data_IF_005530728183
#
_entry.id   IF_005530728183
#
_cell.length_a   1.000
_cell.length_b   1.000
_cell.length_c   1.000
_cell.angle_alpha   90.00
_cell.angle_beta   90.00
_cell.angle_gamma   90.00
#
_symmetry.space_group_name_H-M   'P 1'
#
loop_
_entity.id
_entity.type
_entity.pdbx_description
1 polymer ?
#
# COMPACT_ATOMS: atom_id res chain seq x y z
N UNK A 1 29.23 36.16 49.47
CA UNK A 1 30.19 36.13 48.24
C UNK A 1 29.41 35.13 48.07
N UNK A 2 28.90 34.72 46.81
CA UNK A 2 28.71 33.06 45.81
C UNK A 2 29.62 33.21 44.81
N UNK A 3 30.73 32.61 44.49
CA UNK A 3 31.29 32.38 43.40
C UNK A 3 30.73 31.91 42.29
N UNK A 4 30.01 31.66 41.34
CA UNK A 4 29.73 31.12 40.02
C UNK A 4 30.76 30.43 39.34
N UNK A 5 31.30 29.72 39.40
CA UNK A 5 32.07 28.64 38.78
C UNK A 5 31.15 28.42 37.38
N UNK A 6 31.71 28.89 36.22
CA UNK A 6 31.17 28.45 34.89
C UNK A 6 31.70 27.18 34.52
N UNK A 7 30.65 26.13 34.65
CA UNK A 7 31.47 24.71 34.29
C UNK A 7 30.85 24.52 32.82
N UNK A 8 32.14 24.09 32.13
CA UNK A 8 32.60 23.68 30.59
C UNK A 8 31.23 22.74 30.00
N UNK A 9 30.71 23.55 28.81
CA UNK A 9 29.93 22.38 27.66
C UNK A 9 30.59 21.16 27.86
N UNK A 10 30.34 20.37 27.96
CA UNK A 10 30.65 18.99 27.50
C UNK A 10 29.95 19.04 26.05
N UNK A 11 30.58 18.11 24.83
CA UNK A 11 30.22 18.26 23.93
C UNK A 11 29.19 16.87 23.39
N UNK A 12 27.79 16.89 23.68
CA UNK A 12 27.37 15.84 23.79
C UNK A 12 27.29 15.24 21.98
N UNK A 13 28.38 13.81 21.88
CA UNK A 13 28.70 13.36 20.88
C UNK A 13 27.25 12.78 20.76
N UNK A 14 26.91 12.81 19.63
CA UNK A 14 25.17 11.92 18.98
C UNK A 14 25.83 11.06 18.95
N UNK A 15 25.17 9.51 19.67
CA UNK A 15 25.66 8.40 19.48
C UNK A 15 25.28 7.79 18.26
N UNK A 16 25.79 6.99 17.60
CA UNK A 16 25.66 6.56 16.53
C UNK A 16 24.98 5.02 16.48
N UNK A 17 24.38 4.78 17.48
CA UNK A 17 23.98 3.62 18.19
C UNK A 17 22.39 3.41 18.13
N UNK A 18 21.86 4.69 17.33
CA UNK A 18 20.36 4.43 17.18
C UNK A 18 19.95 3.88 15.66
N UNK A 19 20.66 3.88 14.47
CA UNK A 19 20.83 3.22 13.26
C UNK A 19 20.45 2.07 13.26
N UNK A 20 21.22 1.03 14.20
CA UNK A 20 21.00 -0.44 14.78
C UNK A 20 20.03 -1.31 15.11
N UNK A 21 19.29 -0.19 15.11
CA UNK A 21 17.63 -0.80 16.53
C UNK A 21 16.47 -0.55 15.12
N UNK A 22 17.25 0.09 13.98
CA UNK A 22 15.81 -0.15 13.39
C UNK A 22 15.28 -1.46 12.51
N UNK A 23 14.56 -1.45 12.23
CA UNK A 23 14.11 -3.13 10.89
C UNK A 23 14.39 -2.90 9.97
N UNK A 24 14.77 -3.99 9.37
CA UNK A 24 15.26 -3.92 7.92
C UNK A 24 14.59 -3.38 7.05
N UNK A 25 13.67 -2.86 7.04
CA UNK A 25 12.54 -2.67 6.00
C UNK A 25 12.70 -1.39 6.38
N UNK A 26 12.59 -0.60 7.43
CA UNK A 26 13.19 0.63 8.04
C UNK A 26 13.89 1.26 7.61
N UNK A 27 15.60 0.44 7.22
CA UNK A 27 16.71 0.96 6.79
C UNK A 27 16.41 1.14 5.31
N UNK A 28 15.96 0.14 4.82
CA UNK A 28 15.41 -0.08 3.55
C UNK A 28 14.97 1.09 2.70
N UNK A 29 13.97 1.71 3.58
CA UNK A 29 13.64 3.05 3.32
C UNK A 29 14.42 3.90 3.08
N UNK A 30 15.18 4.34 4.23
CA UNK A 30 16.23 5.60 4.42
C UNK A 30 17.24 5.09 3.15
N UNK A 31 17.80 3.80 3.15
CA UNK A 31 18.69 3.77 2.16
C UNK A 31 18.00 3.98 0.58
N UNK A 32 17.06 4.02 0.30
CA UNK A 32 16.07 4.38 -1.40
C UNK A 32 15.92 5.50 -1.26
N UNK A 33 15.48 6.45 -0.21
CA UNK A 33 15.35 7.81 -0.42
C UNK A 33 16.41 8.49 -0.01
N UNK A 34 17.24 8.34 0.28
CA UNK A 34 18.93 8.67 0.54
C UNK A 34 19.31 8.58 -0.98
N UNK A 35 19.49 7.59 -1.85
CA UNK A 35 19.50 7.42 -2.58
C UNK A 35 19.29 7.84 -3.99
N UNK A 36 17.87 7.97 -4.10
CA UNK A 36 17.04 8.33 -4.88
C UNK A 36 16.43 9.69 -4.69
N UNK A 37 16.14 9.90 -3.58
CA UNK A 37 15.65 11.14 -3.20
C UNK A 37 13.78 11.30 -3.93
N UNK A 38 13.73 12.42 -4.58
CA UNK A 38 12.10 12.30 -5.55
C UNK A 38 12.15 11.56 -6.49
N UNK A 39 13.19 10.85 -7.24
CA UNK A 39 13.13 9.73 -8.06
C UNK A 39 12.46 8.56 -7.55
N UNK A 40 12.60 8.45 -6.51
CA UNK A 40 11.43 7.18 -5.99
C UNK A 40 10.60 7.71 -4.94
N UNK A 41 9.14 7.19 -4.99
CA UNK A 41 8.24 7.08 -4.77
C UNK A 41 7.76 6.31 -3.51
N UNK A 42 7.58 6.01 -2.23
CA UNK A 42 7.55 5.31 -1.39
C UNK A 42 6.05 5.52 -1.29
N UNK A 43 4.93 3.68 -1.26
CA UNK A 43 3.80 3.87 -1.12
C UNK A 43 3.71 3.02 -0.23
N UNK A 44 2.68 3.99 1.18
CA UNK A 44 2.37 3.35 2.24
C UNK A 44 0.97 2.62 1.85
N UNK A 45 0.86 1.47 1.86
CA UNK A 45 -0.53 0.83 2.44
C UNK A 45 -1.45 0.17 3.50
N UNK A 46 -0.69 0.88 4.40
CA UNK A 46 -0.91 0.47 5.93
C UNK A 46 -0.84 1.27 6.85
N UNK A 47 -0.63 1.23 8.26
CA UNK A 47 -0.55 2.35 9.50
C UNK A 47 1.45 2.94 8.94
N UNK A 48 1.40 4.46 9.31
CA UNK A 48 2.34 5.32 8.91
C UNK A 48 3.95 4.91 10.14
N UNK A 49 3.82 3.91 10.64
CA UNK A 49 4.69 3.57 11.91
C UNK A 49 6.31 3.58 11.34
N UNK A 50 6.15 2.44 9.79
CA UNK A 50 7.40 2.37 9.56
C UNK A 50 7.95 4.07 9.04
N UNK A 51 7.42 4.48 8.07
CA UNK A 51 7.55 6.24 7.73
C UNK A 51 8.13 6.78 8.87
N UNK A 52 7.23 6.82 9.78
CA UNK A 52 7.81 7.90 11.17
C UNK A 52 9.32 7.20 11.83
N UNK A 53 9.13 6.04 11.78
CA UNK A 53 10.65 4.90 12.29
C UNK A 53 11.54 5.74 11.24
N UNK A 54 11.56 5.26 10.05
CA UNK A 54 12.33 6.25 8.62
C UNK A 54 12.84 7.81 9.41
N UNK A 55 11.68 8.42 9.56
CA UNK A 55 12.08 9.46 9.56
C UNK A 55 12.69 10.40 10.82
N UNK A 56 12.23 9.48 12.41
CA UNK A 56 12.56 9.53 13.10
C UNK A 56 14.12 9.11 13.52
N UNK A 57 14.64 7.45 12.72
CA UNK A 57 15.97 7.29 12.68
C UNK A 57 17.06 8.39 11.86
N UNK A 58 16.40 8.62 10.65
CA UNK A 58 16.81 9.87 9.64
C UNK A 58 16.69 10.75 8.96
N UNK A 59 16.04 11.90 10.19
CA UNK A 59 15.61 13.19 9.54
C UNK A 59 16.11 13.70 8.47
N UNK A 60 17.11 13.53 7.83
CA UNK A 60 17.54 13.77 6.35
C UNK A 60 16.85 13.54 5.38
N UNK A 61 16.12 12.58 5.27
CA UNK A 61 15.50 12.12 4.16
C UNK A 61 14.18 12.75 4.41
N UNK A 62 13.52 13.44 5.28
CA UNK A 62 11.80 14.12 4.83
C UNK A 62 11.64 14.34 4.15
N UNK A 63 12.17 15.75 3.66
CA UNK A 63 12.66 16.88 2.72
C UNK A 63 12.39 16.14 1.69
N UNK A 64 13.01 14.72 1.06
CA UNK A 64 13.25 14.18 0.01
C UNK A 64 12.49 12.93 -0.50
N UNK A 65 11.68 12.95 1.02
CA UNK A 65 10.56 12.09 0.90
C UNK A 65 9.40 12.14 -0.07
N UNK A 66 9.11 11.25 -1.40
CA UNK A 66 8.44 11.51 -2.03
C UNK A 66 6.90 10.88 -1.24
N UNK A 67 6.15 10.51 -0.68
CA UNK A 67 5.49 9.47 0.03
C UNK A 67 3.65 9.44 -0.81
N UNK A 68 3.15 8.52 -1.09
CA UNK A 68 1.75 8.21 -1.66
C UNK A 68 1.28 7.21 -0.78
N UNK A 69 0.18 7.74 0.35
CA UNK A 69 -0.49 6.80 1.26
C UNK A 69 -1.83 6.22 1.03
N UNK A 70 -2.05 5.49 1.02
CA UNK A 70 -3.83 5.03 1.40
C UNK A 70 -4.41 5.14 2.81
N UNK A 71 -4.75 5.87 3.22
CA UNK A 71 -5.10 5.98 4.52
C UNK A 71 -6.30 7.56 4.54
N UNK A 72 -6.81 7.50 5.93
CA UNK A 72 -7.01 8.72 6.10
C UNK A 72 -8.89 8.96 5.36
N UNK A 73 -9.58 10.16 5.82
CA UNK A 73 -10.93 10.50 5.38
C UNK A 73 -10.89 11.82 5.59
N UNK A 74 -11.32 12.72 4.88
CA UNK A 74 -11.58 14.44 4.93
C UNK A 74 -12.76 15.06 4.91
N UNK A 75 -13.92 14.18 4.40
CA UNK A 75 -15.79 14.43 4.10
C UNK A 75 -16.39 13.73 4.87
N UNK A 76 -15.75 12.13 4.75
CA UNK A 76 -16.82 11.15 5.11
C UNK A 76 -16.32 10.69 6.43
N UNK A 77 -17.53 9.78 7.26
CA UNK A 77 -17.24 8.94 7.97
C UNK A 77 -15.83 8.43 7.61
N UNK A 78 -14.97 7.54 8.85
CA UNK A 78 -14.25 6.39 8.56
C UNK A 78 -14.54 5.48 8.20
N UNK A 79 -13.82 4.24 8.16
CA UNK A 79 -13.99 2.65 8.15
C UNK A 79 -13.75 1.91 9.23
N UNK A 80 -13.10 2.60 10.69
CA UNK A 80 -12.97 1.40 11.43
C UNK A 80 -14.41 1.37 12.30
N UNK A 81 -14.38 0.56 13.45
CA UNK A 81 -15.63 0.13 14.09
C UNK A 81 -16.41 1.21 14.54
N UNK A 82 -16.11 2.17 15.04
CA UNK A 82 -17.45 3.53 15.45
C UNK A 82 -17.03 4.26 14.49
N UNK A 83 -16.46 4.46 12.76
CA UNK A 83 -16.70 5.68 12.13
C UNK A 83 -15.91 6.89 12.17
N UNK A 84 -14.87 6.37 13.35
CA UNK A 84 -14.39 7.82 14.13
C UNK A 84 -13.14 8.27 13.01
N UNK A 85 -12.84 7.28 12.27
CA UNK A 85 -11.33 7.16 11.67
C UNK A 85 -11.18 6.23 10.52
N UNK A 86 -10.65 6.30 9.55
CA UNK A 86 -9.89 5.47 8.97
C UNK A 86 -9.06 4.38 9.14
N UNK A 87 -9.22 3.09 9.28
CA UNK A 87 -8.33 2.14 9.74
C UNK A 87 -6.57 2.39 9.86
N UNK A 88 -6.43 2.31 8.66
CA UNK A 88 -4.58 2.96 8.53
C UNK A 88 -4.45 4.02 9.43
N UNK A 89 -5.09 5.09 10.12
CA UNK A 89 -4.58 5.92 10.34
C UNK A 89 -4.56 6.07 12.28
N UNK A 90 -6.04 5.10 12.67
CA UNK A 90 -6.59 4.78 13.71
C UNK A 90 -5.60 4.02 14.51
N UNK A 91 -4.78 2.77 13.83
CA UNK A 91 -4.05 1.90 13.86
C UNK A 91 -2.55 2.49 14.89
N UNK A 92 -1.66 4.07 14.07
CA UNK A 92 -1.28 4.50 14.75
C UNK A 92 -1.29 5.82 14.26
N UNK A 93 -2.14 6.42 15.28
CA UNK A 93 -2.35 7.86 14.98
C UNK A 93 -1.11 9.09 15.37
N UNK A 94 -0.22 8.39 16.02
CA UNK A 94 0.85 9.65 16.85
C UNK A 94 1.97 9.44 15.58
N UNK A 95 2.03 7.98 14.69
CA UNK A 95 2.93 8.22 13.54
C UNK A 95 2.32 8.77 12.45
N UNK A 96 0.52 8.55 12.23
CA UNK A 96 0.68 9.77 11.05
C UNK A 96 0.39 11.39 11.34
N UNK A 97 0.58 11.63 12.65
CA UNK A 97 0.14 12.64 13.09
C UNK A 97 2.04 13.26 12.73
N UNK A 98 2.65 12.81 12.87
CA UNK A 98 4.19 12.90 13.24
C UNK A 98 4.88 13.29 11.69
N UNK A 99 4.51 12.01 10.44
CA UNK A 99 5.01 11.88 9.00
C UNK A 99 3.82 13.22 8.40
N UNK A 100 2.60 13.49 8.77
CA UNK A 100 2.09 14.70 8.24
C UNK A 100 2.96 15.81 8.29
N UNK A 101 3.71 16.26 9.64
CA UNK A 101 4.30 17.31 10.54
C UNK A 101 5.89 17.09 10.12
N UNK A 102 6.41 16.38 8.78
CA UNK A 102 7.70 16.11 8.95
C UNK A 102 8.21 16.98 7.81
N UNK A 103 7.16 17.63 6.82
CA UNK A 103 7.92 18.29 5.77
C UNK A 103 8.26 16.91 4.81
N UNK A 104 7.75 15.99 4.40
CA UNK A 104 7.41 14.96 3.38
C UNK A 104 6.91 15.77 2.61
N UNK A 105 7.10 15.25 1.03
CA UNK A 105 5.57 15.43 -0.11
C UNK A 105 5.20 14.18 -0.09
N UNK A 106 3.48 14.29 0.37
CA UNK A 106 2.80 13.13 0.80
C UNK A 106 1.55 14.08 -0.21
N UNK A 107 1.33 12.31 -0.82
CA UNK A 107 -0.46 12.11 -1.33
C UNK A 107 -0.95 11.24 -0.42
N UNK A 108 -2.32 12.05 -0.01
CA UNK A 108 -2.96 10.99 0.69
C UNK A 108 -4.14 10.67 -0.44
N UNK A 109 -4.21 9.49 -0.73
CA UNK A 109 -5.28 8.61 -1.40
C UNK A 109 -6.14 7.79 -0.06
N UNK A 110 -7.15 8.97 0.40
CA UNK A 110 -8.09 8.77 1.44
C UNK A 110 -9.50 7.77 1.02
N UNK A 111 -10.32 7.69 1.54
CA UNK A 111 -11.44 6.79 1.53
C UNK A 111 -12.65 7.89 1.01
N UNK A 112 -12.32 9.13 0.80
CA UNK A 112 -12.81 9.91 -0.12
C UNK A 112 -13.12 9.68 -1.37
N UNK A 113 -12.00 9.28 -2.06
CA UNK A 113 -11.78 8.91 -3.36
C UNK A 113 -11.45 7.07 -3.70
N UNK A 114 -11.52 6.52 -2.27
CA UNK A 114 -11.28 4.91 -2.79
C UNK A 114 -12.71 4.14 -3.15
N UNK A 115 -13.66 4.98 -1.91
CA UNK A 115 -15.02 4.80 -2.19
C UNK A 115 -15.78 5.41 -3.86
N UNK A 116 -14.85 5.90 -4.37
CA UNK A 116 -15.44 5.69 -6.06
C UNK A 116 -14.68 5.04 -6.96
N UNK A 117 -13.69 4.22 -6.26
CA UNK A 117 -13.24 3.04 -7.54
C UNK A 117 -13.42 1.87 -7.19
N UNK A 118 -14.69 1.34 -7.39
CA UNK A 118 -14.74 0.09 -6.85
C UNK A 118 -14.91 -0.60 -8.24
N UNK A 119 -14.44 -1.62 -7.87
CA UNK A 119 -14.52 -3.21 -8.67
C UNK A 119 -15.68 -4.41 -8.69
N UNK A 120 -16.59 -4.32 -9.76
CA UNK A 120 -17.38 -5.27 -9.58
C UNK A 120 -17.12 -6.61 -9.82
N UNK A 121 -18.21 -7.45 -10.40
CA UNK A 121 -18.43 -8.84 -10.28
C UNK A 121 -18.13 -8.62 -12.30
N UNK A 122 -18.58 -7.31 -12.99
CA UNK A 122 -18.17 -7.35 -14.45
C UNK A 122 -16.75 -7.25 -15.00
N UNK A 123 -15.54 -7.07 -14.18
CA UNK A 123 -14.21 -8.00 -13.83
C UNK A 123 -13.88 -9.05 -13.91
N UNK A 124 -14.51 -9.77 -12.72
CA UNK A 124 -14.13 -11.30 -12.53
C UNK A 124 -14.45 -11.63 -13.55
N UNK A 125 -16.04 -11.82 -14.14
CA UNK A 125 -16.00 -12.36 -15.57
C UNK A 125 -15.21 -12.11 -16.63
N UNK A 126 -14.97 -11.25 -16.67
CA UNK A 126 -13.88 -10.54 -17.88
C UNK A 126 -12.84 -11.32 -17.40
N UNK A 127 -11.82 -11.50 -16.33
CA UNK A 127 -10.82 -12.49 -16.00
C UNK A 127 -11.11 -13.65 -15.89
N UNK A 128 -12.49 -14.13 -16.08
CA UNK A 128 -13.07 -16.10 -16.29
C UNK A 128 -12.67 -16.15 -17.76
N UNK A 129 -13.46 -15.10 -18.82
CA UNK A 129 -13.24 -15.14 -20.30
C UNK A 129 -11.94 -14.85 -20.81
N UNK A 130 -11.17 -14.54 -19.99
CA UNK A 130 -9.42 -14.66 -20.65
C UNK A 130 -8.85 -15.62 -20.13
N UNK A 131 -9.34 -16.37 -18.90
CA UNK A 131 -8.95 -17.59 -18.96
C UNK A 131 -9.21 -18.87 -19.34
N UNK A 132 -10.59 -18.52 -20.31
CA UNK A 132 -11.26 -19.79 -21.01
C UNK A 132 -10.47 -19.44 -22.02
N UNK A 133 -10.30 -18.41 -22.89
CA UNK A 133 -9.56 -18.27 -24.39
C UNK A 133 -8.36 -18.54 -24.21
N UNK A 134 -7.68 -18.52 -23.30
CA UNK A 134 -6.18 -19.15 -23.13
C UNK A 134 -5.96 -20.62 -23.28
N UNK A 135 -7.16 -21.09 -22.55
CA UNK A 135 -6.81 -22.74 -22.66
C UNK A 135 -7.63 -23.04 -23.88
N UNK A 136 -8.61 -22.67 -24.57
CA UNK A 136 -9.39 -22.70 -25.87
C UNK A 136 -8.17 -22.12 -27.05
N UNK A 137 -7.12 -21.70 -27.04
CA UNK A 137 -6.38 -21.17 -28.05
C UNK A 137 -4.74 -21.71 -27.98
N UNK A 138 -4.65 -22.42 -26.78
CA UNK A 138 -3.41 -23.21 -26.74
C UNK A 138 -3.93 -25.06 -27.04
N UNK A 139 -4.83 -25.58 -27.87
CA UNK A 139 -5.60 -26.71 -27.78
C UNK A 139 -5.40 -26.63 -30.27
N UNK A 140 -5.06 -25.22 -30.42
CA UNK A 140 -4.86 -25.40 -32.16
C UNK A 140 -3.62 -25.89 -32.54
N UNK A 141 -2.77 -26.61 -31.72
CA UNK A 141 -1.36 -26.65 -32.17
C UNK A 141 -0.81 -27.74 -31.91
N UNK A 142 -1.55 -29.02 -31.78
CA UNK A 142 -1.16 -30.27 -32.58
C UNK A 142 -2.33 -31.51 -31.82
N UNK A 143 -2.85 -32.13 -32.80
CA UNK A 143 -3.61 -33.20 -32.65
C UNK A 143 -2.83 -34.62 -32.77
N UNK A 144 -1.75 -34.58 -31.92
CA UNK A 144 -0.87 -36.24 -31.98
C UNK A 144 -0.39 -36.54 -30.41
N UNK A 145 -0.87 -35.63 -29.27
CA UNK A 145 -0.32 -36.01 -27.95
C UNK A 145 -1.58 -36.46 -27.02
N UNK A 146 -2.32 -37.68 -27.39
CA UNK A 146 -3.04 -37.96 -25.99
C UNK A 146 -1.98 -39.17 -25.71
N UNK A 147 -1.13 -39.16 -24.59
CA UNK A 147 -0.63 -39.79 -23.60
C UNK A 147 0.07 -39.69 -22.93
N UNK A 148 0.10 -40.05 -22.05
CA UNK A 148 0.73 -39.96 -20.71
C UNK A 148 0.58 -38.56 -20.04
N UNK A 149 -0.15 -37.76 -19.30
CA UNK A 149 0.38 -36.81 -18.63
C UNK A 149 0.83 -38.00 -16.93
N UNK A 150 1.72 -38.27 -16.33
CA UNK A 150 2.22 -38.29 -15.76
C UNK A 150 1.99 -36.96 -14.90
N UNK A 151 1.47 -36.80 -13.62
CA UNK A 151 1.73 -36.03 -12.54
C UNK A 151 3.37 -35.68 -12.28
N UNK A 152 3.85 -35.08 -13.16
CA UNK A 152 4.97 -34.19 -11.91
C UNK A 152 4.40 -33.16 -11.08
N UNK A 153 4.74 -33.43 -9.80
CA UNK A 153 4.07 -32.48 -8.79
C UNK A 153 5.43 -31.20 -8.79
N UNK A 154 5.52 -30.54 -9.67
CA UNK A 154 6.62 -29.30 -9.79
C UNK A 154 5.68 -28.58 -11.21
N UNK A 155 4.69 -28.40 -11.22
CA UNK A 155 4.25 -27.61 -12.55
C UNK A 155 3.61 -26.03 -11.46
N UNK A 156 4.31 -25.14 -11.81
CA UNK A 156 3.83 -24.12 -11.52
C UNK A 156 2.73 -23.73 -12.11
N UNK A 157 1.74 -22.44 -11.49
CA UNK A 157 0.08 -22.27 -12.38
C UNK A 157 0.19 -21.97 -13.01
N UNK A 158 -0.50 -21.93 -14.63
CA UNK A 158 -0.70 -21.59 -15.73
C UNK A 158 -1.33 -20.20 -15.56
N UNK A 159 -1.01 -19.12 -16.07
CA UNK A 159 -2.05 -17.86 -16.22
C UNK A 159 -3.06 -17.91 -15.85
N UNK A 160 -4.13 -18.91 -16.60
CA UNK A 160 -5.24 -18.99 -16.48
C UNK A 160 -5.81 -20.00 -15.52
N UNK A 161 -4.99 -20.34 -14.46
CA UNK A 161 -5.17 -20.36 -13.31
C UNK A 161 -5.03 -19.60 -12.51
N UNK A 162 -4.13 -18.75 -12.57
CA UNK A 162 -4.27 -18.02 -11.89
C UNK A 162 -5.34 -16.60 -11.80
N UNK A 163 -5.44 -16.27 -13.31
CA UNK A 163 -6.75 -15.41 -13.35
C UNK A 163 -8.48 -16.24 -12.84
N UNK A 164 -8.21 -17.26 -12.96
CA UNK A 164 -9.68 -17.89 -11.69
C UNK A 164 -9.74 -17.55 -10.78
N UNK A 165 -7.82 -17.83 -9.97
CA UNK A 165 -7.82 -18.04 -8.85
C UNK A 165 -8.19 -16.16 -8.10
N UNK A 166 -7.62 -15.60 -9.04
CA UNK A 166 -7.88 -13.92 -8.36
C UNK A 166 -9.36 -13.66 -8.82
N UNK A 167 -10.42 -14.22 -9.67
CA UNK A 167 -11.33 -13.99 -9.85
C UNK A 167 -12.18 -14.54 -8.68
N UNK A 168 -12.13 -15.65 -8.28
CA UNK A 168 -12.42 -15.71 -7.42
C UNK A 168 -12.23 -15.27 -6.09
N UNK A 169 -10.76 -15.04 -5.63
CA UNK A 169 -10.99 -14.04 -4.49
C UNK A 169 -11.55 -12.65 -4.30
N UNK A 170 -11.43 -11.84 -5.69
CA UNK A 170 -12.06 -10.78 -5.75
C UNK A 170 -13.86 -11.11 -5.33
N UNK A 171 -14.49 -11.75 -6.04
CA UNK A 171 -15.69 -12.58 -5.66
C UNK A 171 -16.13 -12.57 -4.20
N UNK A 172 -15.26 -13.50 -3.68
CA UNK A 172 -14.83 -13.02 -2.09
C UNK A 172 -15.26 -12.00 -1.60
N UNK A 173 -14.49 -11.37 -2.21
CA UNK A 173 -13.85 -9.64 -1.58
C UNK A 173 -15.66 -8.70 -1.83
N UNK A 174 -15.89 -8.59 -2.87
CA UNK A 174 -17.01 -8.21 -3.27
C UNK A 174 -18.11 -8.74 -2.42
N UNK A 175 -18.50 -9.95 -2.35
CA UNK A 175 -19.83 -10.48 -1.16
C UNK A 175 -19.48 -10.13 -0.18
N UNK A 176 -18.21 -9.93 0.37
CA UNK A 176 -18.08 -9.84 1.96
C UNK A 176 -18.02 -7.83 2.48
N UNK A 177 -17.75 -7.00 1.10
CA UNK A 177 -17.76 -5.52 1.36
C UNK A 177 -19.57 -5.28 1.29
N UNK A 178 -20.30 -6.10 0.16
CA UNK A 178 -21.63 -5.95 0.16
C UNK A 178 -22.32 -6.48 1.20
N UNK A 179 -22.00 -7.60 2.18
CA UNK A 179 -22.30 -7.73 3.28
C UNK A 179 -22.66 -6.83 4.63
N UNK A 180 -20.88 -6.01 4.22
CA UNK A 180 -21.03 -5.29 5.44
C UNK A 180 -21.37 -3.64 5.56
N UNK A 181 -21.69 -3.13 4.15
CA UNK A 181 -22.79 -2.25 3.84
C UNK A 181 -23.20 -1.98 2.16
N UNK A 182 -24.43 -2.41 2.37
CA UNK A 182 -24.90 -2.83 0.85
C UNK A 182 -24.68 -1.47 0.14
N UNK A 183 -24.94 -0.46 1.19
CA UNK A 183 -25.37 0.60 0.40
C UNK A 183 -24.29 1.74 -0.40
N UNK A 184 -22.86 1.25 0.27
CA UNK A 184 -21.89 1.81 -0.08
C UNK A 184 -21.05 0.74 -1.26
N UNK A 185 -21.65 -0.37 -0.88
CA UNK A 185 -20.34 -1.58 -1.61
C UNK A 185 -21.37 -2.36 -2.96
N UNK A 186 -22.74 -1.31 -3.00
CA UNK A 186 -23.52 -2.57 -3.95
C UNK A 186 -23.52 -2.68 -5.89
N UNK A 187 -22.52 -1.78 -5.61
CA UNK A 187 -21.50 -1.98 -7.41
C UNK A 187 -20.13 -2.96 -7.21
N UNK A 188 -19.42 -3.33 -5.73
CA UNK A 188 -18.38 -3.64 -5.83
C UNK A 188 -17.53 -3.32 -4.62
N UNK A 189 -16.37 -4.03 -4.42
CA UNK A 189 -15.66 -3.67 -3.54
C UNK A 189 -14.33 -2.34 -3.76
N UNK A 190 -14.32 -1.58 -2.92
CA UNK A 190 -13.12 -0.43 -3.01
C UNK A 190 -11.60 -0.98 -3.52
N UNK A 191 -11.35 -0.58 -4.37
CA UNK A 191 -9.73 -0.74 -4.30
C UNK A 191 -8.72 0.01 -3.65
N UNK A 192 -8.61 0.34 -2.98
CA UNK A 192 -8.32 0.94 -2.03
C UNK A 192 -6.48 1.10 -1.75
N UNK A 193 -5.54 0.15 -1.50
CA UNK A 193 -4.45 0.40 -2.10
C UNK A 193 -4.31 0.28 -3.55
N UNK A 194 -4.57 -0.60 -4.60
CA UNK A 194 -4.48 -0.57 -5.82
C UNK A 194 -4.49 0.88 -6.28
N UNK A 195 -5.63 1.84 -5.90
CA UNK A 195 -5.86 2.87 -6.11
C UNK A 195 -4.47 3.85 -5.70
N UNK A 196 -4.29 4.03 -4.92
CA UNK A 196 -2.84 4.69 -4.15
C UNK A 196 -1.68 4.14 -4.85
N UNK A 197 -1.18 2.95 -4.98
CA UNK A 197 -0.15 2.22 -6.06
C UNK A 197 -0.30 2.96 -7.55
N UNK A 198 -1.81 2.53 -8.12
CA UNK A 198 -2.10 3.55 -9.61
C UNK A 198 -1.84 4.80 -9.24
N UNK A 199 -2.39 5.95 -8.68
CA UNK A 199 -1.97 7.36 -8.37
C UNK A 199 -0.09 7.65 -8.31
N UNK A 200 0.61 6.56 -7.60
CA UNK A 200 2.00 6.96 -7.64
C UNK A 200 2.38 6.63 -9.28
N UNK A 201 1.74 6.26 -9.71
CA UNK A 201 2.18 5.46 -11.02
C UNK A 201 2.09 6.83 -12.55
N UNK A 202 0.38 6.97 -11.93
CA UNK A 202 -0.09 8.22 -13.00
C UNK A 202 -0.75 8.79 -11.92
N UNK A 203 -0.42 10.25 -11.25
CA UNK A 203 -1.04 10.62 -10.49
C UNK A 203 -2.55 11.56 -10.82
N UNK A 204 -2.51 11.80 -12.69
CA UNK A 204 -3.88 11.87 -13.59
C UNK A 204 -5.10 11.62 -13.30
N UNK A 205 -4.70 10.22 -12.35
CA UNK A 205 -6.38 9.56 -12.18
C UNK A 205 -6.89 9.90 -11.54
N UNK A 206 -6.63 11.12 -10.37
CA UNK A 206 -7.23 11.89 -9.27
C UNK A 206 -6.73 13.09 -9.44
N UNK A 207 -8.02 14.09 -8.47
CA UNK A 207 -7.54 15.35 -8.96
C UNK A 207 -7.37 15.67 -7.01
N UNK A 208 -6.66 16.50 -6.57
CA UNK A 208 -5.84 16.70 -5.65
C UNK A 208 -6.36 17.92 -5.19
N UNK A 209 -6.73 18.29 -4.23
CA UNK A 209 -7.67 19.25 -3.21
C UNK A 209 -6.71 19.73 -2.19
#
# INVERSE_FOLDING_TARGET
>A
ELSLTTDSASSIHADDSSADSVSEGVRFIIDQVRAYGFDVTVVATGPLTDIDAAIAAAPDIAGKLKLVMMGGTLTQEGNCWDLTAETNIIQDPEAADRVFHSGADITMVGLDVTHQCLMGSDATCTWREAANADTLGGSAGNSNAASARTASSDSSPSASDVRVFLADMADFSIAANYKADARLFSQGMPLHDPLAAAVAVDPSLVTCI
#
